data_IF_882053635871
#
_entry.id   IF_882053635871
#
_cell.length_a   1.000
_cell.length_b   1.000
_cell.length_c   1.000
_cell.angle_alpha   90.00
_cell.angle_beta   90.00
_cell.angle_gamma   90.00
#
_symmetry.space_group_name_H-M   'P 1'
#
loop_
_entity.id
_entity.type
_entity.pdbx_description
1 polymer ?
#
# COMPACT_ATOMS: atom_id res chain seq x y z
N UNK A 1 -3.43 -17.93 -7.27
CA UNK A 1 -2.09 -17.96 -7.58
C UNK A 1 -1.26 -17.92 -6.24
N UNK A 2 -0.67 -16.99 -5.85
CA UNK A 2 0.33 -17.40 -4.62
C UNK A 2 -0.21 -18.36 -3.50
N UNK A 3 -0.82 -18.32 -2.82
CA UNK A 3 -1.23 -18.99 -1.44
C UNK A 3 -1.79 -20.96 -2.24
N UNK A 4 -2.39 -20.49 -3.03
CA UNK A 4 -2.75 -22.02 -3.74
C UNK A 4 -1.90 -22.23 -4.44
N UNK A 5 -0.94 -22.13 -4.93
CA UNK A 5 0.44 -22.19 -5.78
C UNK A 5 0.02 -22.10 -7.45
N UNK A 6 -0.46 -21.42 -7.61
CA UNK A 6 -1.45 -21.31 -9.00
C UNK A 6 -0.46 -20.41 -9.43
N UNK A 7 0.35 -20.10 -10.97
CA UNK A 7 0.95 -19.62 -11.67
C UNK A 7 0.34 -19.07 -12.70
N UNK A 8 0.35 -17.22 -13.30
CA UNK A 8 0.10 -17.02 -14.11
C UNK A 8 0.40 -15.59 -14.16
N UNK A 9 -0.36 -15.30 -15.35
CA UNK A 9 0.46 -13.22 -15.40
C UNK A 9 -1.02 -12.76 -14.21
N UNK A 10 -0.17 -11.37 -13.91
CA UNK A 10 -1.36 -10.32 -12.87
C UNK A 10 -0.99 -9.29 -14.02
N UNK A 11 -2.24 -8.87 -14.10
CA UNK A 11 -2.34 -7.74 -15.09
C UNK A 11 -3.07 -6.50 -13.95
N UNK A 12 -2.72 -5.56 -14.55
CA UNK A 12 -3.31 -4.12 -13.51
C UNK A 12 -3.68 -3.00 -14.66
N UNK A 13 -4.31 -2.11 -13.98
CA UNK A 13 -5.02 -1.01 -14.71
C UNK A 13 -4.56 0.72 -13.88
N UNK A 14 -4.14 1.01 -14.52
CA UNK A 14 -4.16 2.83 -13.71
C UNK A 14 -4.91 3.47 -14.68
N UNK A 15 -5.74 4.23 -14.22
CA UNK A 15 -6.61 5.10 -14.79
C UNK A 15 -6.44 6.54 -15.12
N UNK A 16 -5.41 7.14 -14.22
CA UNK A 16 -4.91 8.14 -14.52
C UNK A 16 -3.69 8.20 -13.54
N UNK A 17 -2.42 9.35 -14.01
CA UNK A 17 -1.52 9.76 -12.89
C UNK A 17 -1.42 10.19 -12.15
N UNK A 18 -1.83 10.54 -11.60
CA UNK A 18 -2.30 11.25 -9.98
C UNK A 18 -1.76 12.64 -9.52
N UNK A 19 -1.98 13.56 -10.56
CA UNK A 19 -1.46 14.68 -10.94
C UNK A 19 -2.35 15.78 -10.31
N UNK A 20 -3.42 15.28 -10.94
CA UNK A 20 -4.70 15.98 -10.35
C UNK A 20 -5.18 16.17 -8.74
N UNK A 21 -4.52 15.12 -8.19
CA UNK A 21 -4.78 15.09 -6.86
C UNK A 21 -3.13 15.50 -6.04
N UNK A 22 -2.43 16.30 -6.89
CA UNK A 22 -0.84 16.45 -6.17
C UNK A 22 -1.21 17.32 -4.67
N UNK A 23 -2.37 18.00 -4.42
CA UNK A 23 -2.20 18.99 -3.46
C UNK A 23 -2.90 17.90 -2.12
N UNK A 24 -3.30 16.39 -2.86
CA UNK A 24 -3.83 15.75 -1.29
C UNK A 24 -2.87 15.21 -0.75
N UNK A 25 -3.15 13.58 -1.03
CA UNK A 25 -2.26 12.43 -0.36
C UNK A 25 -0.70 12.35 -1.52
N UNK A 26 -0.29 13.15 -2.22
CA UNK A 26 0.83 13.45 -2.41
C UNK A 26 1.26 14.40 -1.60
N UNK A 27 0.82 14.96 -1.27
CA UNK A 27 1.39 16.90 -0.53
C UNK A 27 1.07 15.84 1.85
N UNK A 28 2.33 15.52 1.90
CA UNK A 28 2.63 15.58 3.69
C UNK A 28 1.77 16.40 4.38
N UNK A 29 1.69 17.69 4.41
CA UNK A 29 0.98 18.61 5.14
C UNK A 29 -1.00 18.15 4.72
N UNK A 30 -0.82 17.70 3.67
CA UNK A 30 -2.36 17.46 3.67
C UNK A 30 -2.81 16.00 4.64
N UNK A 31 -1.61 15.05 4.39
CA UNK A 31 -1.35 13.45 4.73
C UNK A 31 -1.73 13.72 6.85
N UNK A 32 -0.99 14.78 6.82
CA UNK A 32 -0.75 15.11 8.28
C UNK A 32 -2.14 15.76 9.02
N UNK A 33 -2.58 16.57 8.13
CA UNK A 33 -4.15 17.13 8.45
C UNK A 33 -5.06 16.38 8.37
N UNK A 34 -5.10 15.09 7.57
CA UNK A 34 -5.72 14.12 8.07
C UNK A 34 -5.59 13.31 8.88
N UNK A 35 -4.29 13.29 9.99
CA UNK A 35 -4.42 12.41 10.80
C UNK A 35 -3.92 10.75 10.94
N UNK A 36 -2.92 10.90 9.51
CA UNK A 36 -2.53 9.74 8.27
C UNK A 36 -1.30 9.94 9.09
N UNK A 37 -0.81 8.76 9.63
CA UNK A 37 0.57 8.28 9.42
C UNK A 37 0.90 7.35 8.69
N UNK A 38 1.92 7.12 7.74
CA UNK A 38 2.15 6.84 7.08
C UNK A 38 3.38 5.49 6.69
N UNK A 39 4.50 5.98 8.00
CA UNK A 39 5.14 5.71 8.40
C UNK A 39 5.62 4.30 8.79
N UNK A 40 4.69 3.54 9.39
CA UNK A 40 4.59 2.19 10.25
C UNK A 40 4.24 1.18 8.26
N UNK A 41 3.18 1.66 7.53
CA UNK A 41 2.58 1.56 6.20
C UNK A 41 4.43 1.40 5.45
N UNK A 42 4.97 2.55 5.13
CA UNK A 42 5.87 2.41 4.13
C UNK A 42 6.83 1.37 4.54
N UNK A 43 7.07 1.72 5.71
CA UNK A 43 8.24 0.13 6.15
C UNK A 43 8.01 -1.05 5.93
N UNK A 44 6.60 -1.20 5.90
CA UNK A 44 6.44 -2.53 5.35
C UNK A 44 5.99 -2.72 3.47
N UNK A 45 6.32 -1.91 3.03
CA UNK A 45 6.18 -1.51 1.60
C UNK A 45 7.37 -1.73 0.98
N UNK A 46 8.49 -0.96 1.86
CA UNK A 46 10.03 -1.01 1.48
C UNK A 46 10.71 -2.78 2.27
N UNK A 47 10.20 -2.97 3.32
CA UNK A 47 10.28 -4.57 3.09
C UNK A 47 9.61 -6.05 2.27
N UNK A 48 8.43 -5.44 1.80
CA UNK A 48 7.92 -5.96 1.27
C UNK A 48 8.81 -5.76 -0.99
N UNK A 49 9.25 -4.52 -1.12
CA UNK A 49 9.74 -4.35 -2.34
C UNK A 49 11.46 -5.26 -2.02
N UNK A 50 11.82 -4.85 -0.92
CA UNK A 50 13.26 -5.99 -0.75
C UNK A 50 13.28 -7.13 -1.03
N UNK A 51 12.12 -7.93 -0.17
CA UNK A 51 12.02 -9.12 0.25
C UNK A 51 10.86 -10.17 -0.74
N UNK A 52 10.05 -9.74 -1.54
CA UNK A 52 8.98 -10.23 -1.84
C UNK A 52 7.88 -10.69 -0.87
N UNK A 53 8.11 -10.41 0.21
CA UNK A 53 7.48 -10.98 1.22
C UNK A 53 6.54 -9.87 2.13
N UNK A 54 5.50 -10.59 2.00
CA UNK A 54 4.15 -8.93 2.39
C UNK A 54 3.93 -9.82 3.90
N UNK A 55 4.05 -9.02 4.88
CA UNK A 55 3.72 -9.35 6.56
C UNK A 55 2.39 -10.29 6.59
N UNK A 56 1.56 -11.43 7.01
CA UNK A 56 0.62 -11.31 7.35
C UNK A 56 -0.67 -10.82 7.64
N UNK A 57 -1.25 -10.25 6.85
CA UNK A 57 -2.48 -9.21 7.71
C UNK A 57 -2.77 -9.99 8.60
N UNK A 58 -3.04 -9.80 9.90
CA UNK A 58 -4.24 -9.59 10.80
C UNK A 58 -3.67 -8.82 11.87
N UNK A 59 -4.44 -7.84 12.30
CA UNK A 59 -4.73 -7.36 13.60
C UNK A 59 -6.55 -7.87 14.01
N UNK A 60 -6.32 -8.79 15.34
CA UNK A 60 -7.62 -9.27 15.55
C UNK A 60 -9.08 -7.92 15.61
N UNK A 61 -9.95 -8.08 15.12
CA UNK A 61 -11.47 -7.60 14.92
C UNK A 61 -11.41 -7.50 16.64
N UNK A 62 -11.15 -6.59 17.36
CA UNK A 62 -11.51 -5.89 18.71
C UNK A 62 -13.03 -5.86 18.54
N UNK A 63 -13.79 -6.71 19.33
CA UNK A 63 -15.07 -6.71 19.75
C UNK A 63 -15.58 -5.40 20.03
#
# INVERSE_FOLDING_TARGET
MRAAGVHGSVVTLLCDGGERYANTYYSDGWVATQGLDLAPHLAVLDSFLATGVMPSARPARGT
#
